data_IF_381257000547
#
_entry.id   IF_381257000547
#
_cell.length_a   1.000
_cell.length_b   1.000
_cell.length_c   1.000
_cell.angle_alpha   90.00
_cell.angle_beta   90.00
_cell.angle_gamma   90.00
#
_symmetry.space_group_name_H-M   'P 1'
#
loop_
_entity.id
_entity.type
_entity.pdbx_description
1 polymer ?
#
# COMPACT_ATOMS: atom_id res chain seq x y z
N UNK A 1 -21.82 -0.93 2.02
CA UNK A 1 -21.18 -0.50 0.52
C UNK A 1 -20.10 0.57 1.46
N UNK A 2 -18.85 0.78 1.30
CA UNK A 2 -17.74 1.24 1.57
C UNK A 2 -18.05 2.16 0.68
N UNK A 3 -18.15 4.06 1.54
CA UNK A 3 -17.70 5.11 0.47
C UNK A 3 -16.39 5.47 0.73
N UNK A 4 -16.32 5.13 -0.48
CA UNK A 4 -14.95 5.27 -1.29
C UNK A 4 -14.20 6.74 -0.89
N UNK A 5 -14.73 8.14 -0.68
CA UNK A 5 -13.94 9.37 -0.31
C UNK A 5 -14.30 9.25 0.66
N UNK A 6 -14.90 8.84 1.88
CA UNK A 6 -14.66 8.60 3.09
C UNK A 6 -13.44 7.52 3.37
N UNK A 7 -12.71 6.59 2.70
CA UNK A 7 -12.60 5.80 2.78
C UNK A 7 -10.38 6.57 2.53
N UNK A 8 -10.33 7.14 1.66
CA UNK A 8 -9.43 7.60 1.18
C UNK A 8 -9.21 8.76 1.80
N UNK A 9 -9.94 9.83 2.38
CA UNK A 9 -9.89 10.58 3.13
C UNK A 9 -9.58 10.19 4.85
N UNK A 10 -9.64 9.07 5.18
CA UNK A 10 -9.10 8.91 6.33
C UNK A 10 -7.88 8.01 6.50
N UNK A 11 -6.74 8.24 5.47
CA UNK A 11 -5.12 7.48 5.31
C UNK A 11 -4.98 8.57 5.09
N UNK A 12 -3.93 8.60 6.12
CA UNK A 12 -2.94 9.95 5.64
C UNK A 12 -1.70 9.32 4.62
N UNK A 13 -0.88 10.09 4.16
CA UNK A 13 -0.32 9.71 2.96
C UNK A 13 0.86 11.18 3.18
N UNK A 14 2.26 10.77 3.45
CA UNK A 14 3.47 11.46 3.30
C UNK A 14 4.32 10.85 2.78
N UNK A 15 5.56 11.50 2.51
CA UNK A 15 6.69 11.15 1.19
C UNK A 15 7.68 11.95 2.60
N UNK A 16 8.86 11.45 2.34
CA UNK A 16 10.49 11.58 2.76
C UNK A 16 11.26 11.01 1.98
N UNK A 17 12.54 11.20 2.55
CA UNK A 17 13.85 11.01 2.21
C UNK A 17 14.52 10.09 3.18
N UNK A 18 15.40 9.14 2.69
CA UNK A 18 16.26 8.50 3.45
C UNK A 18 17.72 8.09 2.91
N UNK A 19 18.41 7.71 3.72
CA UNK A 19 19.71 7.36 2.83
C UNK A 19 19.84 5.75 3.39
N UNK A 20 19.65 4.98 2.69
CA UNK A 20 19.89 3.82 2.91
C UNK A 20 21.08 3.10 1.98
N UNK A 21 22.09 2.26 2.83
CA UNK A 21 23.40 1.37 2.32
C UNK A 21 24.30 2.68 1.29
N UNK A 22 23.97 3.40 2.01
CA UNK A 22 24.70 4.67 1.15
C UNK A 22 24.27 5.56 -0.04
N UNK A 23 22.94 4.96 -0.22
CA UNK A 23 21.88 5.65 -1.38
C UNK A 23 20.97 6.11 -0.80
N UNK A 24 20.39 7.32 -2.09
CA UNK A 24 19.15 7.81 -1.83
C UNK A 24 18.16 6.99 -1.77
N UNK A 25 16.88 6.99 -1.18
CA UNK A 25 15.88 6.35 -1.00
C UNK A 25 14.58 7.34 -0.43
N UNK A 26 13.66 7.23 -1.16
CA UNK A 26 12.66 7.53 -0.94
C UNK A 26 11.48 6.41 -0.52
N UNK A 27 11.10 7.39 0.79
CA UNK A 27 10.11 6.78 1.73
C UNK A 27 8.51 7.62 1.82
N UNK A 28 7.24 6.19 1.32
CA UNK A 28 6.40 6.79 1.51
C UNK A 28 5.97 5.93 2.87
N UNK A 29 5.08 6.75 3.36
CA UNK A 29 4.86 6.28 4.51
C UNK A 29 3.11 6.58 4.34
N UNK A 30 2.56 5.38 4.78
CA UNK A 30 0.73 5.60 4.71
C UNK A 30 0.22 4.91 6.04
N UNK A 31 -0.97 5.35 6.83
CA UNK A 31 -1.49 4.76 7.89
C UNK A 31 -3.02 5.40 8.15
N UNK A 32 -3.37 5.00 9.10
CA UNK A 32 -4.88 4.94 9.35
C UNK A 32 -5.27 3.98 10.67
N UNK A 33 -6.01 5.10 11.22
CA UNK A 33 -6.50 5.21 12.72
C UNK A 33 -7.87 4.22 12.67
N UNK A 34 -7.89 2.91 13.46
CA UNK A 34 -8.81 1.69 13.41
C UNK A 34 -9.22 1.52 15.11
N UNK A 35 -10.99 1.48 15.45
CA UNK A 35 -11.74 1.16 16.45
C UNK A 35 -11.47 -0.42 16.86
N UNK A 36 -10.18 -0.42 16.64
CA UNK A 36 -9.80 -1.31 17.57
C UNK A 36 -8.23 -1.64 18.33
N UNK A 37 -7.89 -2.50 19.16
CA UNK A 37 -7.03 -2.77 19.85
C UNK A 37 -5.42 -2.57 19.36
N UNK A 38 -4.65 -2.10 19.85
CA UNK A 38 -3.02 -2.55 19.72
C UNK A 38 -3.25 -3.50 18.99
N UNK A 39 -3.50 -4.92 20.16
CA UNK A 39 -3.26 -6.26 20.02
C UNK A 39 -3.73 -6.68 19.04
N UNK A 40 -5.39 -6.37 18.96
CA UNK A 40 -6.20 -6.73 17.87
C UNK A 40 -5.40 -6.41 16.43
N UNK A 41 -5.42 -5.19 16.18
CA UNK A 41 -4.55 -4.70 15.05
C UNK A 41 -3.20 -5.08 14.25
N UNK A 42 -2.69 -6.10 15.47
CA UNK A 42 -1.36 -6.65 15.39
C UNK A 42 -1.49 -7.82 14.55
N UNK A 43 -2.62 -8.36 15.46
CA UNK A 43 -2.62 -10.03 15.01
C UNK A 43 -3.35 -9.81 13.68
N UNK A 44 -4.08 -8.98 13.10
CA UNK A 44 -4.81 -8.25 11.67
C UNK A 44 -3.53 -8.61 10.86
N UNK A 45 -2.20 -8.35 10.95
CA UNK A 45 -1.43 -7.76 10.71
C UNK A 45 -0.58 -8.65 10.33
N UNK A 46 -0.03 -9.69 11.31
CA UNK A 46 0.99 -11.06 11.71
C UNK A 46 0.23 -12.37 11.95
N UNK A 47 -0.74 -12.27 11.84
CA UNK A 47 -1.28 -14.10 11.70
C UNK A 47 -1.69 -14.14 10.45
N UNK A 48 -1.17 -15.18 9.60
CA UNK A 48 -1.19 -15.83 8.50
C UNK A 48 -2.46 -16.15 8.02
N UNK A 49 -3.18 -16.92 8.97
CA UNK A 49 -4.92 -17.06 9.21
C UNK A 49 -5.97 -16.00 9.09
N UNK A 50 -5.46 -14.54 9.61
CA UNK A 50 -6.04 -13.42 9.59
C UNK A 50 -5.83 -12.47 8.65
N UNK A 51 -4.32 -12.70 8.10
CA UNK A 51 -3.86 -11.80 6.55
C UNK A 51 -4.73 -12.33 5.42
N UNK A 52 -4.68 -13.70 5.78
CA UNK A 52 -5.64 -14.18 4.22
C UNK A 52 -6.82 -13.57 4.13
N UNK A 53 -7.62 -13.01 5.16
CA UNK A 53 -8.83 -12.56 5.19
C UNK A 53 -9.05 -11.45 3.94
N UNK A 54 -8.15 -10.55 4.24
CA UNK A 54 -7.96 -9.28 3.78
C UNK A 54 -6.89 -8.87 2.79
N UNK A 55 -6.11 -9.49 2.80
CA UNK A 55 -5.15 -9.61 1.83
C UNK A 55 -4.46 -10.64 1.40
N UNK A 56 -3.90 -10.58 0.42
CA UNK A 56 -3.46 -11.90 -0.66
C UNK A 56 -2.79 -12.93 0.72
N UNK A 57 -2.59 -14.64 0.46
CA UNK A 57 -2.13 -15.09 1.66
C UNK A 57 -0.57 -15.03 1.56
N UNK A 58 0.29 -15.23 3.21
CA UNK A 58 1.34 -15.12 3.43
C UNK A 58 1.70 -16.77 3.87
N UNK A 59 2.77 -16.93 3.75
CA UNK A 59 3.64 -18.37 4.31
C UNK A 59 5.00 -17.83 4.10
N UNK A 60 5.70 -18.70 4.82
CA UNK A 60 7.12 -19.35 4.81
C UNK A 60 7.58 -19.25 6.73
N UNK A 61 8.74 -18.89 6.86
CA UNK A 61 9.35 -18.59 8.16
C UNK A 61 9.27 -17.59 8.58
N UNK A 62 7.61 -17.06 9.43
CA UNK A 62 7.45 -15.82 9.73
C UNK A 62 8.42 -15.54 10.95
N UNK A 63 9.61 -15.43 10.91
CA UNK A 63 10.44 -15.14 12.05
C UNK A 63 11.03 -13.96 11.81
N UNK A 64 12.01 -13.79 12.42
CA UNK A 64 13.42 -12.79 12.10
C UNK A 64 14.22 -13.55 11.39
N UNK A 65 14.57 -13.38 10.27
CA UNK A 65 16.00 -14.23 9.48
C UNK A 65 15.21 -14.94 8.69
N UNK A 66 13.78 -15.11 8.63
CA UNK A 66 13.41 -16.24 7.92
C UNK A 66 12.44 -15.22 6.86
N UNK A 67 12.37 -16.71 5.60
CA UNK A 67 11.74 -16.00 4.41
C UNK A 67 9.99 -16.24 4.66
N UNK A 68 9.57 -14.75 3.93
CA UNK A 68 8.40 -15.30 3.96
C UNK A 68 7.93 -15.27 2.37
N UNK A 69 6.27 -15.13 1.56
CA UNK A 69 6.22 -15.08 0.56
C UNK A 69 4.74 -15.16 0.74
N UNK A 70 4.27 -13.96 -0.04
CA UNK A 70 2.97 -13.28 -0.79
C UNK A 70 2.54 -13.75 -1.73
N UNK A 71 1.37 -14.87 -2.03
CA UNK A 71 0.62 -15.37 -3.20
C UNK A 71 0.82 -15.03 -4.29
N UNK A 72 1.59 -14.94 -5.83
CA UNK A 72 1.16 -14.24 -6.90
C UNK A 72 1.69 -12.69 -6.85
N UNK A 73 2.55 -12.23 -5.71
CA UNK A 73 2.68 -10.73 -5.54
C UNK A 73 4.64 -10.88 -5.09
N UNK A 74 4.87 -10.23 -3.63
CA UNK A 74 5.98 -10.06 -3.81
C UNK A 74 6.65 -11.24 -2.47
N UNK A 75 8.01 -11.45 -2.35
CA UNK A 75 8.65 -12.49 -1.34
C UNK A 75 9.64 -11.36 -0.56
N UNK A 76 10.27 -11.74 0.81
CA UNK A 76 11.10 -10.95 1.55
C UNK A 76 11.44 -11.38 2.66
N UNK A 77 12.58 -11.28 3.43
CA UNK A 77 13.10 -11.85 4.08
C UNK A 77 12.44 -10.75 5.68
N UNK A 78 12.06 -11.06 6.77
CA UNK A 78 11.82 -10.58 7.85
C UNK A 78 12.83 -10.01 8.88
N UNK A 79 13.32 -8.55 8.90
CA UNK A 79 14.45 -8.33 9.78
C UNK A 79 14.69 -8.01 10.56
N UNK A 80 12.89 -7.51 11.39
CA UNK A 80 12.79 -6.90 12.69
C UNK A 80 11.41 -7.74 13.04
N UNK A 81 11.43 -7.98 14.25
CA UNK A 81 9.80 -8.47 15.20
C UNK A 81 9.83 -7.51 16.49
N UNK A 82 9.04 -6.48 16.77
CA UNK A 82 8.80 -6.18 17.93
C UNK A 82 7.65 -6.16 18.39
N UNK A 83 6.80 -7.67 18.67
CA UNK A 83 5.40 -7.67 19.20
C UNK A 83 4.95 -6.93 20.61
N UNK A 84 4.26 -5.76 20.00
CA UNK A 84 2.74 -5.96 19.02
C UNK A 84 3.07 -4.67 18.37
N UNK A 85 4.42 -3.98 18.50
CA UNK A 85 4.78 -2.36 18.41
C UNK A 85 5.13 -2.53 16.67
N UNK A 86 6.08 -3.32 16.21
CA UNK A 86 6.72 -2.87 14.69
C UNK A 86 7.36 -4.33 14.24
N UNK A 87 6.94 -4.41 12.77
CA UNK A 87 7.74 -5.64 12.27
C UNK A 87 8.50 -4.54 10.99
N UNK A 88 10.11 -5.40 10.47
CA UNK A 88 10.38 -5.08 9.42
C UNK A 88 11.17 -5.85 8.54
N UNK A 89 10.82 -5.42 6.85
CA UNK A 89 10.83 -7.00 6.41
C UNK A 89 11.37 -6.30 4.88
N UNK A 90 12.75 -6.97 4.08
CA UNK A 90 12.73 -6.90 2.44
C UNK A 90 11.37 -6.82 1.81
N UNK A 91 11.13 -6.21 0.68
CA UNK A 91 10.06 -6.29 -0.48
C UNK A 91 11.13 -6.94 -1.78
N UNK A 92 10.81 -8.11 -2.13
CA UNK A 92 11.26 -8.50 -3.19
C UNK A 92 10.02 -8.33 -4.37
N UNK A 93 10.00 -7.97 -5.56
CA UNK A 93 9.13 -7.90 -6.53
C UNK A 93 9.61 -7.18 -7.83
N UNK A 94 9.50 -8.30 -9.14
CA UNK A 94 9.93 -8.02 -10.41
C UNK A 94 11.29 -7.65 -10.20
N UNK A 95 11.80 -8.73 -9.63
CA UNK A 95 13.83 -8.41 -9.94
C UNK A 95 14.46 -7.08 -8.85
N UNK A 96 13.53 -5.61 -8.24
CA UNK A 96 13.96 -5.69 -7.17
C UNK A 96 13.36 -5.64 -5.68
N UNK A 97 14.54 -5.25 -4.66
CA UNK A 97 14.43 -5.05 -3.55
C UNK A 97 14.14 -3.65 -2.91
N UNK A 98 12.95 -3.43 -2.48
CA UNK A 98 12.95 -2.60 -1.37
C UNK A 98 12.64 -3.39 0.14
N UNK A 99 11.98 -1.86 0.83
CA UNK A 99 11.22 -2.34 2.37
C UNK A 99 10.53 -2.24 2.73
N UNK A 100 10.14 -2.57 3.84
CA UNK A 100 8.65 -1.94 4.46
C UNK A 100 8.98 -2.14 5.77
N UNK A 101 8.40 -1.00 6.61
CA UNK A 101 8.99 -0.50 8.35
C UNK A 101 7.44 -0.64 8.89
N UNK A 102 6.87 -1.60 9.39
CA UNK A 102 5.26 -1.31 9.84
C UNK A 102 5.02 -0.99 11.13
N UNK A 103 4.49 -0.17 11.86
CA UNK A 103 4.63 0.75 13.48
C UNK A 103 3.22 0.17 13.60
N UNK A 104 2.51 -0.36 14.87
CA UNK A 104 1.28 -0.14 15.36
C UNK A 104 1.59 0.32 16.90
N UNK A 105 0.16 1.14 16.99
CA UNK A 105 0.85 2.19 18.49
C UNK A 105 -0.79 2.42 18.52
N UNK A 106 -1.23 2.95 19.58
CA UNK A 106 -2.33 3.49 20.61
C UNK A 106 -2.26 5.63 20.15
N UNK A 107 -3.63 5.80 19.54
CA UNK A 107 -3.65 7.16 20.02
C UNK A 107 -4.56 7.40 20.84
N UNK A 108 -4.02 9.47 21.32
CA UNK A 108 -4.67 9.71 22.48
C UNK A 108 -5.88 9.30 22.77
N UNK A 109 -6.66 9.32 21.78
CA UNK A 109 -8.33 9.49 21.55
C UNK A 109 -8.43 6.99 21.64
N UNK A 110 -7.63 6.92 22.45
CA UNK A 110 -7.44 5.30 22.13
C UNK A 110 -7.58 3.98 21.59
N UNK A 111 -7.62 4.82 19.93
CA UNK A 111 -7.87 3.62 18.47
C UNK A 111 -6.55 3.31 18.67
N UNK A 112 -6.52 2.31 17.90
CA UNK A 112 -5.37 1.19 17.50
C UNK A 112 -4.62 2.40 15.94
N UNK A 113 -3.53 2.63 15.73
CA UNK A 113 -2.43 3.36 14.39
C UNK A 113 -1.78 2.44 13.95
N UNK A 114 -2.37 2.17 12.45
CA UNK A 114 -1.20 1.37 11.58
C UNK A 114 -0.70 2.79 11.17
N UNK A 115 0.41 2.48 10.46
CA UNK A 115 1.43 3.28 9.84
C UNK A 115 2.31 2.04 8.89
N UNK A 116 2.88 2.47 7.86
CA UNK A 116 3.64 1.41 7.23
C UNK A 116 4.57 2.42 6.52
N UNK A 117 5.79 2.69 6.19
CA UNK A 117 6.81 2.81 5.35
C UNK A 117 7.35 2.02 4.31
N UNK A 118 7.17 2.33 2.93
CA UNK A 118 7.71 1.69 1.93
C UNK A 118 8.92 2.26 1.52
N UNK A 119 9.88 1.67 1.67
CA UNK A 119 11.31 2.69 1.74
C UNK A 119 12.14 1.35 -0.18
N UNK A 120 12.55 2.49 -0.89
CA UNK A 120 12.40 2.29 -2.17
C UNK A 120 14.23 2.85 -2.72
N UNK A 121 14.76 2.42 -3.29
CA UNK A 121 15.92 3.81 -3.90
C UNK A 121 14.92 4.35 -4.98
N UNK A 122 15.92 5.67 -5.21
CA UNK A 122 15.06 6.30 -6.50
C UNK A 122 16.25 5.44 -7.87
N UNK A 123 14.66 5.00 -8.57
CA UNK A 123 15.17 4.77 -10.10
C UNK A 123 14.30 5.71 -10.89
N UNK A 124 14.68 5.19 -12.32
CA UNK A 124 14.33 6.07 -13.59
C UNK A 124 12.39 5.83 -13.41
N UNK A 125 11.73 4.80 -12.47
CA UNK A 125 10.40 4.26 -12.16
C UNK A 125 9.75 4.89 -11.24
N UNK A 126 10.46 5.91 -10.67
CA UNK A 126 10.07 6.94 -9.10
C UNK A 126 9.82 7.78 -10.19
N UNK A 127 10.94 8.53 -11.37
CA UNK A 127 10.60 9.30 -11.99
C UNK A 127 9.40 9.24 -12.93
N UNK A 128 9.37 8.28 -13.47
CA UNK A 128 8.11 8.01 -14.50
C UNK A 128 6.98 7.86 -13.80
N UNK A 129 6.34 7.16 -12.46
CA UNK A 129 5.01 7.06 -12.18
C UNK A 129 5.14 7.54 -11.00
N UNK A 130 5.90 8.39 -10.39
CA UNK A 130 5.75 8.72 -8.70
C UNK A 130 5.18 7.81 -7.24
N UNK A 131 5.09 8.60 -6.67
CA UNK A 131 4.72 7.70 -5.43
C UNK A 131 3.53 6.80 -5.93
N UNK A 132 2.42 6.56 -6.57
CA UNK A 132 1.04 6.57 -6.73
C UNK A 132 1.57 4.91 -7.29
N UNK A 133 3.01 4.76 -7.75
CA UNK A 133 3.27 3.20 -8.23
C UNK A 133 2.72 2.49 -7.21
N UNK A 134 3.19 2.29 -6.08
CA UNK A 134 3.13 1.42 -4.92
C UNK A 134 2.23 1.86 -4.19
N UNK A 135 1.85 3.38 -3.94
CA UNK A 135 0.78 3.71 -2.99
C UNK A 135 -0.33 3.41 -3.38
N UNK A 136 -0.98 3.50 -4.65
CA UNK A 136 -2.31 3.18 -4.63
C UNK A 136 -2.76 1.36 -4.69
N UNK A 137 -1.70 0.97 -4.19
CA UNK A 137 -1.52 -1.01 -3.84
C UNK A 137 -1.59 -1.32 -2.35
N UNK A 138 -0.74 -0.08 -1.63
CA UNK A 138 -1.15 -0.10 0.15
C UNK A 138 -2.46 0.67 0.35
N UNK A 139 -3.02 1.70 -0.60
CA UNK A 139 -4.55 2.23 -0.33
C UNK A 139 -5.86 1.02 -0.43
N UNK A 140 -5.43 0.09 -1.68
CA UNK A 140 -6.01 -1.10 -1.77
C UNK A 140 -6.22 -1.94 -0.89
N UNK A 141 -4.86 -2.41 -0.37
CA UNK A 141 -4.72 -3.27 1.28
C UNK A 141 -5.28 -2.53 2.36
N UNK A 142 -4.88 -1.68 2.97
CA UNK A 142 -5.66 -0.54 3.73
C UNK A 142 -7.25 -0.74 3.56
N UNK A 143 -8.07 -0.41 2.20
CA UNK A 143 -9.30 -0.92 2.45
C UNK A 143 -9.66 -2.46 2.46
N UNK A 144 -9.18 -3.56 2.20
CA UNK A 144 -9.09 -4.19 2.57
C UNK A 144 -9.07 -4.49 4.07
N UNK A 145 -8.38 -4.23 4.70
CA UNK A 145 -8.13 -3.98 6.51
C UNK A 145 -8.92 -3.74 6.74
N UNK A 146 -9.47 -2.55 6.56
CA UNK A 146 -10.82 -1.72 6.56
C UNK A 146 -11.76 -2.48 6.78
N UNK A 147 -12.50 -3.22 5.64
CA UNK A 147 -13.25 -4.19 5.79
C UNK A 147 -13.59 -5.63 6.35
N UNK A 148 -12.20 -5.87 6.62
CA UNK A 148 -12.01 -6.43 7.78
C UNK A 148 -12.11 -6.66 9.45
N UNK A 149 -11.46 -5.10 9.71
CA UNK A 149 -11.66 -5.00 10.94
C UNK A 149 -13.11 -4.38 11.30
N UNK A 150 -13.88 -4.19 10.47
CA UNK A 150 -15.50 -3.63 10.77
C UNK A 150 -16.28 -4.50 10.49
N UNK A 151 -15.90 -5.42 10.14
CA UNK A 151 -16.83 -6.76 9.83
C UNK A 151 -16.56 -7.78 10.58
N UNK A 152 -15.36 -8.42 10.73
CA UNK A 152 -14.58 -9.44 10.92
C UNK A 152 -15.09 -10.55 10.42
N UNK A 153 -15.30 -10.32 8.99
CA UNK A 153 -15.37 -10.88 8.03
C UNK A 153 -14.42 -11.38 6.80
N UNK A 154 -13.91 -12.15 5.99
CA UNK A 154 -13.30 -12.66 4.80
C UNK A 154 -14.10 -11.85 3.90
N UNK A 155 -12.82 -11.48 2.63
CA UNK A 155 -13.30 -10.80 1.45
C UNK A 155 -12.95 -12.03 0.76
N UNK A 156 -14.00 -12.43 -0.01
CA UNK A 156 -13.83 -13.60 -1.54
C UNK A 156 -12.93 -13.04 -2.37
N UNK A 157 -11.78 -13.32 -2.74
CA UNK A 157 -11.53 -12.90 -3.69
C UNK A 157 -11.99 -12.55 -5.19
N UNK A 158 -12.75 -13.42 -5.72
CA UNK A 158 -13.75 -12.93 -7.20
C UNK A 158 -14.18 -11.69 -6.25
N UNK A 159 -14.47 -11.94 -5.55
CA UNK A 159 -15.48 -10.53 -5.50
C UNK A 159 -14.70 -9.44 -5.22
N UNK A 160 -13.57 -9.08 -4.59
CA UNK A 160 -12.74 -8.19 -4.78
C UNK A 160 -12.25 -7.67 -6.27
N UNK A 161 -11.83 -9.15 -7.00
CA UNK A 161 -11.50 -8.44 -8.37
C UNK A 161 -12.66 -8.27 -9.20
N UNK A 162 -13.93 -8.45 -9.36
CA UNK A 162 -14.85 -8.04 -9.75
C UNK A 162 -15.13 -6.50 -9.48
N UNK A 163 -14.51 -5.89 -8.05
CA UNK A 163 -14.88 -4.86 -7.61
C UNK A 163 -14.03 -3.81 -8.45
N UNK A 164 -12.76 -4.47 -8.22
CA UNK A 164 -11.61 -3.80 -8.69
C UNK A 164 -11.78 -3.18 -10.07
N UNK A 165 -12.29 -4.04 -10.85
CA UNK A 165 -12.57 -3.42 -12.07
C UNK A 165 -13.75 -3.24 -12.34
N UNK A 166 -14.25 -2.74 -11.71
CA UNK A 166 -15.96 -2.08 -11.57
C UNK A 166 -15.37 -0.53 -11.79
N UNK A 167 -16.61 0.39 -12.10
CA UNK A 167 -16.56 1.55 -12.38
C UNK A 167 -16.17 2.30 -10.48
N UNK A 168 -17.22 1.62 -9.79
CA UNK A 168 -16.51 1.86 -8.18
C UNK A 168 -14.81 1.51 -7.77
N UNK A 169 -14.81 0.80 -8.48
CA UNK A 169 -13.39 0.55 -8.31
C UNK A 169 -12.15 1.51 -9.16
N UNK A 170 -12.47 1.29 -10.29
CA UNK A 170 -11.70 2.50 -11.52
C UNK A 170 -11.94 4.00 -10.59
N UNK A 171 -12.99 4.59 -10.01
CA UNK A 171 -13.27 5.39 -8.92
C UNK A 171 -12.13 5.51 -7.96
N UNK A 172 -12.39 4.61 -7.51
CA UNK A 172 -11.41 4.16 -6.18
C UNK A 172 -9.56 4.40 -6.38
N UNK A 173 -9.28 4.09 -7.49
CA UNK A 173 -7.79 4.15 -7.83
C UNK A 173 -7.80 5.89 -8.48
N UNK A 174 -8.48 6.47 -9.21
CA UNK A 174 -8.38 7.32 -9.20
C UNK A 174 -8.15 8.63 -8.36
N UNK A 175 -9.12 8.48 -7.29
CA UNK A 175 -8.96 8.95 -5.82
C UNK A 175 -8.07 8.98 -5.03
N UNK A 176 -7.39 7.83 -5.03
CA UNK A 176 -6.13 7.21 -4.57
C UNK A 176 -4.87 8.05 -4.89
N UNK A 177 -4.71 7.86 -6.76
CA UNK A 177 -3.76 8.33 -6.91
C UNK A 177 -3.65 9.75 -7.23
N UNK A 178 -5.05 10.82 -7.11
CA UNK A 178 -4.91 11.96 -6.97
C UNK A 178 -4.23 12.67 -5.50
N UNK A 179 -4.90 11.81 -4.47
CA UNK A 179 -4.32 11.42 -3.18
C UNK A 179 -2.66 11.38 -2.94
N UNK A 180 -2.32 10.60 -3.50
CA UNK A 180 -0.75 10.69 -3.59
C UNK A 180 -0.14 11.20 -4.55
N UNK A 181 -0.78 12.28 -5.56
CA UNK A 181 -0.32 13.40 -6.25
C UNK A 181 0.23 14.58 -5.25
N UNK A 182 -1.26 14.98 -4.92
CA UNK A 182 -1.13 15.77 -3.49
C UNK A 182 0.22 15.59 -2.54
N UNK A 183 0.23 14.28 -2.24
CA UNK A 183 1.08 13.92 -1.31
C UNK A 183 2.99 14.36 -2.00
N UNK A 184 2.85 14.14 -3.17
CA UNK A 184 4.14 14.01 -4.01
C UNK A 184 4.31 15.56 -4.06
N UNK A 185 3.18 16.59 -4.14
CA UNK A 185 4.06 17.99 -4.56
C UNK A 185 3.86 18.79 -3.03
N UNK A 186 3.22 17.69 -1.83
CA UNK A 186 3.37 18.85 -0.82
C UNK A 186 5.37 18.38 -0.11
N UNK A 187 5.63 17.16 -0.59
CA UNK A 187 7.00 16.87 -0.67
C UNK A 187 8.31 17.88 -1.65
N UNK A 188 7.22 18.39 -2.28
CA UNK A 188 8.65 19.63 -3.16
C UNK A 188 8.71 19.34 -4.40
N UNK A 189 7.65 17.86 -4.82
CA UNK A 189 8.01 17.62 -6.35
C UNK A 189 7.41 18.80 -7.43
N UNK A 190 7.92 18.97 -8.46
CA UNK A 190 7.39 19.96 -8.77
C UNK A 190 5.88 19.66 -9.91
N UNK A 191 4.89 20.24 -9.93
CA UNK A 191 3.23 20.03 -9.54
C UNK A 191 2.61 19.22 -11.18
N UNK A 192 3.48 19.81 -12.12
CA UNK A 192 2.85 19.62 -13.19
C UNK A 192 3.97 18.07 -13.56
N UNK A 193 5.46 18.05 -13.10
CA UNK A 193 5.52 15.92 -13.06
C UNK A 193 4.72 15.32 -12.10
N UNK A 194 4.52 15.91 -10.73
CA UNK A 194 3.64 15.10 -9.91
C UNK A 194 2.63 14.49 -10.53
N UNK A 195 1.58 15.71 -11.00
CA UNK A 195 0.67 15.24 -12.19
C UNK A 195 0.57 14.20 -13.22
N UNK A 196 1.77 14.31 -13.84
CA UNK A 196 1.88 13.60 -15.18
C UNK A 196 2.06 12.35 -14.92
N UNK A 197 2.63 12.08 -13.47
CA UNK A 197 3.01 10.67 -12.82
C UNK A 197 1.73 10.17 -12.74
N UNK A 198 0.85 10.69 -11.67
CA UNK A 198 -0.12 10.39 -11.31
C UNK A 198 -1.25 9.85 -12.31
N UNK A 199 -1.23 10.38 -13.57
CA UNK A 199 -2.04 10.61 -14.32
C UNK A 199 -1.46 8.77 -15.44
N UNK A 200 0.07 8.66 -15.40
CA UNK A 200 0.02 7.61 -15.81
C UNK A 200 0.05 6.59 -15.39
N UNK A 201 0.17 6.32 -13.72
CA UNK A 201 -0.37 5.55 -12.66
C UNK A 201 -1.31 5.47 -12.61
N UNK A 202 -2.60 6.01 -12.75
CA UNK A 202 -3.76 5.81 -12.87
C UNK A 202 -4.48 5.43 -13.95
N UNK A 203 -3.97 5.22 -14.97
CA UNK A 203 -4.13 4.94 -16.15
C UNK A 203 -3.83 3.65 -16.48
N UNK A 204 -2.63 3.40 -16.08
CA UNK A 204 -2.27 1.85 -15.50
C UNK A 204 -3.49 0.91 -14.31
N UNK A 205 -3.28 1.73 -13.21
CA UNK A 205 -4.63 0.74 -12.59
C UNK A 205 -6.47 0.76 -12.96
N UNK A 206 -6.74 1.57 -13.72
CA UNK A 206 -7.77 1.69 -14.32
C UNK A 206 -8.07 0.61 -15.53
N UNK A 207 -6.70 0.36 -16.15
CA UNK A 207 -6.53 -0.27 -17.78
C UNK A 207 -6.48 0.63 -18.91
N UNK A 208 -7.32 2.09 -18.82
CA UNK A 208 -6.68 2.82 -19.52
C UNK A 208 -5.81 2.95 -20.37
N UNK A 209 -4.45 2.85 -19.74
CA UNK A 209 -3.30 2.43 -20.17
C UNK A 209 -3.08 1.45 -21.65
N UNK A 210 -3.92 0.47 -21.75
CA UNK A 210 -3.62 -0.42 -22.56
C UNK A 210 -4.60 0.16 -23.81
N UNK A 211 -5.64 1.04 -23.81
CA UNK A 211 -6.88 1.61 -24.14
C UNK A 211 -6.53 2.14 -25.29
N UNK A 212 -5.17 3.06 -24.96
CA UNK A 212 -4.58 3.95 -25.71
C UNK A 212 -3.33 3.44 -26.91
N UNK A 213 -2.89 2.13 -26.98
CA UNK A 213 -2.12 1.50 -28.24
C UNK A 213 -3.11 0.50 -29.08
N UNK A 214 -3.95 -0.02 -28.56
CA UNK A 214 -5.10 -0.65 -29.71
C UNK A 214 -5.38 0.78 -30.54
N UNK A 215 -6.13 1.67 -30.16
CA UNK A 215 -6.60 3.16 -31.22
C UNK A 215 -5.73 3.57 -32.30
N UNK A 216 -4.24 3.37 -31.84
CA UNK A 216 -3.16 3.65 -33.35
C UNK A 216 -3.36 2.86 -34.54
N UNK A 217 -3.70 1.37 -34.17
CA UNK A 217 -3.52 0.24 -35.30
C UNK A 217 -5.31 0.29 -35.49
N UNK A 218 -5.86 1.01 -36.18
CA UNK A 218 -7.09 0.63 -36.34
C UNK A 218 -7.04 1.52 -37.69
#
# INVERSE_FOLDING_TARGET
MIDIREQIGSVDRRLGDRVLDGREARVLTIGRSFDTTVEDLWQACTDPERIRRWFLPVSGDLRPGGRYRIEGNASGVIERCDPPRSFSATWEYGGQVSWIEVRIGETPDGRARFELDHIAHVDDRWDEFGPGAVGIGWDGALLGLTLHLATGEGIDPKEAEAWMTSEEGRAFYRLSGDAWCEADIASGTDKDKARAASQRTIAFYTGEAAAGQDACES
#
